data_IF_351423225728
#
_entry.id   IF_351423225728
#
_cell.length_a   1.000
_cell.length_b   1.000
_cell.length_c   1.000
_cell.angle_alpha   90.00
_cell.angle_beta   90.00
_cell.angle_gamma   90.00
#
_symmetry.space_group_name_H-M   'P 1'
#
loop_
_entity.id
_entity.type
_entity.pdbx_description
1 polymer ?
#
# COMPACT_ATOMS: atom_id res chain seq x y z
N UNK A 1 -0.63 -17.32 -10.64
CA UNK A 1 -0.13 -16.88 -9.54
C UNK A 1 -0.09 -15.47 -8.68
N UNK A 2 0.02 -14.45 -9.20
CA UNK A 2 -0.14 -13.09 -8.57
C UNK A 2 -1.38 -12.52 -8.26
N UNK A 3 -2.10 -12.77 -8.94
CA UNK A 3 -3.51 -11.83 -8.74
C UNK A 3 -4.24 -12.75 -7.50
N UNK A 4 -4.10 -14.04 -7.03
CA UNK A 4 -4.51 -14.75 -6.31
C UNK A 4 -3.92 -14.25 -4.38
N UNK A 5 -2.77 -13.57 -4.47
CA UNK A 5 -2.37 -13.36 -3.38
C UNK A 5 -2.53 -11.60 -2.98
N UNK A 6 -3.20 -10.86 -3.81
CA UNK A 6 -3.60 -9.42 -3.88
C UNK A 6 -4.88 -9.35 -3.20
N UNK A 7 -5.49 -10.64 -3.35
CA UNK A 7 -6.81 -10.63 -3.32
C UNK A 7 -7.24 -10.93 -1.19
N UNK A 8 -5.93 -11.75 -1.02
CA UNK A 8 -5.99 -12.13 0.26
C UNK A 8 -5.40 -10.81 1.36
N UNK A 9 -4.72 -10.46 1.06
CA UNK A 9 -3.78 -9.35 1.67
C UNK A 9 -5.14 -8.47 1.52
N UNK A 10 -5.74 -7.56 1.24
CA UNK A 10 -6.62 -6.52 1.16
C UNK A 10 -8.03 -7.11 2.16
N UNK A 11 -7.87 -8.23 1.72
CA UNK A 11 -9.29 -9.06 3.23
C UNK A 11 -8.74 -9.18 4.81
N UNK A 12 -7.47 -9.92 4.43
CA UNK A 12 -7.02 -9.62 6.37
C UNK A 12 -6.94 -8.97 6.75
N UNK A 13 -6.54 -6.97 6.03
CA UNK A 13 -6.53 -6.07 6.61
C UNK A 13 -8.02 -5.69 7.25
N UNK A 14 -8.86 -5.84 5.90
CA UNK A 14 -10.15 -5.14 6.78
C UNK A 14 -10.63 -5.38 8.03
N UNK A 15 -10.25 -7.29 8.36
CA UNK A 15 -10.61 -7.43 9.59
C UNK A 15 -9.95 -6.84 11.00
N UNK A 16 -8.50 -6.19 10.74
CA UNK A 16 -7.97 -5.81 11.91
C UNK A 16 -7.99 -4.28 12.04
N UNK A 17 -8.93 -3.79 10.89
CA UNK A 17 -9.47 -2.28 11.66
C UNK A 17 -10.17 -1.92 12.88
N UNK A 18 -9.13 -1.85 13.68
CA UNK A 18 -9.83 -1.44 15.43
C UNK A 18 -10.00 0.06 15.75
N UNK A 19 -11.02 0.56 15.53
CA UNK A 19 -12.19 1.72 15.92
C UNK A 19 -10.85 2.66 17.10
N UNK A 20 -9.87 2.21 16.78
CA UNK A 20 -9.18 3.56 17.91
C UNK A 20 -8.75 4.53 17.67
N UNK A 21 -9.67 5.51 17.04
CA UNK A 21 -10.25 6.70 17.18
C UNK A 21 -11.90 7.12 18.03
N UNK A 22 -10.84 8.14 18.91
CA UNK A 22 -12.00 7.90 19.92
C UNK A 22 -13.47 8.89 19.62
N UNK A 23 -13.54 9.12 18.23
CA UNK A 23 -14.65 9.72 17.66
C UNK A 23 -15.45 9.00 16.57
N UNK A 24 -15.06 7.48 16.83
CA UNK A 24 -15.78 6.39 16.27
C UNK A 24 -15.86 6.23 15.15
N UNK A 25 -15.21 6.58 14.22
CA UNK A 25 -14.80 6.55 12.67
C UNK A 25 -14.04 5.50 12.39
N UNK A 26 -13.90 4.58 11.93
CA UNK A 26 -13.21 3.85 11.33
C UNK A 26 -11.65 4.41 11.01
N UNK A 27 -10.43 4.43 11.46
CA UNK A 27 -9.30 4.74 11.14
C UNK A 27 -8.63 3.62 10.15
N UNK A 28 -8.13 4.50 9.05
CA UNK A 28 -7.20 3.43 7.72
C UNK A 28 -6.23 3.74 8.40
N UNK A 29 -5.18 2.99 8.15
CA UNK A 29 -3.81 2.11 8.46
C UNK A 29 -3.44 1.86 7.14
N UNK A 30 -2.58 3.14 6.67
CA UNK A 30 -1.71 2.51 5.24
C UNK A 30 -0.15 1.97 5.47
N UNK A 31 -0.01 1.37 4.27
CA UNK A 31 1.33 0.75 4.59
C UNK A 31 2.07 1.23 3.03
N UNK A 32 3.54 1.12 3.23
CA UNK A 32 4.57 1.41 1.80
C UNK A 32 4.12 -0.32 1.30
N UNK A 33 3.73 -0.37 -0.18
CA UNK A 33 3.66 -1.69 -0.91
C UNK A 33 5.40 -1.49 -1.60
N UNK A 34 6.26 -2.53 -1.24
CA UNK A 34 8.06 -2.59 -1.63
C UNK A 34 7.55 -4.38 -2.03
N UNK A 35 8.17 -4.27 -3.52
CA UNK A 35 8.32 -5.81 -3.77
C UNK A 35 6.89 -6.90 -3.41
N UNK A 36 5.85 -6.56 -3.88
CA UNK A 36 4.42 -6.88 -3.27
C UNK A 36 4.28 -7.26 -2.05
N UNK A 37 5.09 -6.42 -0.79
CA UNK A 37 4.76 -6.52 0.45
C UNK A 37 4.30 -5.38 1.04
N UNK A 38 3.38 -5.59 2.17
CA UNK A 38 3.23 -4.36 3.34
C UNK A 38 4.08 -3.77 4.09
N UNK A 39 4.61 -3.16 3.72
CA UNK A 39 6.17 -2.75 4.93
C UNK A 39 5.25 -1.37 5.77
N UNK A 40 6.22 -1.23 6.74
CA UNK A 40 6.16 -0.17 7.44
C UNK A 40 7.22 0.68 7.40
N UNK A 41 7.44 1.88 7.85
CA UNK A 41 8.83 2.88 7.56
C UNK A 41 9.51 2.11 8.10
N UNK A 42 11.07 1.98 7.67
CA UNK A 42 12.22 1.33 8.40
C UNK A 42 12.55 1.51 9.60
N UNK A 43 12.17 2.98 10.49
CA UNK A 43 11.91 3.58 11.68
C UNK A 43 10.29 3.31 12.38
N UNK A 44 10.09 2.98 11.88
CA UNK A 44 8.61 2.68 12.57
C UNK A 44 7.69 4.34 12.49
N UNK A 45 8.56 5.14 12.18
CA UNK A 45 8.00 6.07 12.10
C UNK A 45 6.34 6.76 11.24
N UNK A 46 5.75 7.04 11.64
CA UNK A 46 4.16 7.56 11.13
C UNK A 46 3.61 9.00 11.01
N UNK A 47 2.77 9.20 10.31
CA UNK A 47 2.30 10.30 10.52
C UNK A 47 0.65 10.75 10.12
N UNK A 48 -0.07 10.67 10.97
CA UNK A 48 -1.76 11.02 10.40
C UNK A 48 -2.04 11.83 9.71
N UNK A 49 -3.24 11.99 8.89
CA UNK A 49 -3.81 12.16 8.15
C UNK A 49 -5.52 12.85 8.98
N UNK A 50 -5.76 14.17 9.07
CA UNK A 50 -6.50 14.61 9.37
C UNK A 50 -7.93 15.04 9.06
N UNK A 51 -8.63 14.83 9.23
CA UNK A 51 -10.37 15.84 8.66
C UNK A 51 -10.06 17.19 8.64
N UNK A 52 -10.04 17.61 7.53
CA UNK A 52 -9.55 19.40 7.46
C UNK A 52 -11.10 19.96 7.73
N UNK A 53 -11.96 19.53 8.10
CA UNK A 53 -13.81 19.84 8.44
C UNK A 53 -13.46 19.43 10.29
N UNK A 54 -12.52 18.76 10.79
CA UNK A 54 -13.05 18.57 12.02
C UNK A 54 -11.09 17.83 12.89
N UNK A 55 -10.26 18.91 12.63
CA UNK A 55 -8.66 18.87 12.91
C UNK A 55 -8.91 17.87 14.28
N UNK A 56 -9.50 17.18 15.05
CA UNK A 56 -9.63 15.80 16.53
C UNK A 56 -10.37 14.78 15.69
N UNK A 57 -10.92 15.21 14.38
CA UNK A 57 -10.84 13.67 14.05
C UNK A 57 -9.41 12.87 12.68
N UNK A 58 -9.04 11.97 13.08
CA UNK A 58 -7.63 11.85 12.51
C UNK A 58 -8.55 10.50 11.54
N UNK A 59 -8.23 11.11 10.31
CA UNK A 59 -8.99 9.67 9.31
C UNK A 59 -7.70 8.43 9.07
N UNK A 60 -6.51 8.57 9.27
CA UNK A 60 -6.02 7.59 8.73
C UNK A 60 -4.54 7.63 9.24
N UNK A 61 -3.44 7.23 10.07
CA UNK A 61 -1.99 6.44 9.80
C UNK A 61 -1.30 6.18 9.08
N UNK A 62 -0.59 6.92 8.83
CA UNK A 62 0.16 6.30 7.03
C UNK A 62 2.08 6.28 7.50
N UNK A 63 2.69 5.02 6.52
CA UNK A 63 3.99 5.19 7.14
C UNK A 63 4.44 6.59 6.75
N UNK A 64 5.34 7.10 7.94
CA UNK A 64 6.27 8.48 7.42
C UNK A 64 8.02 7.82 7.08
N UNK A 65 8.03 7.58 5.60
CA UNK A 65 8.86 7.17 4.62
C UNK A 65 10.14 7.06 4.87
N UNK A 66 11.13 6.73 4.88
CA UNK A 66 12.61 7.32 5.24
C UNK A 66 13.49 7.06 3.61
N UNK A 67 14.39 7.94 3.51
CA UNK A 67 15.42 7.40 2.57
C UNK A 67 15.64 6.31 2.26
N UNK A 68 15.70 5.12 3.40
CA UNK A 68 16.25 3.49 3.12
C UNK A 68 14.87 3.25 1.98
N UNK A 69 13.68 3.56 2.93
CA UNK A 69 12.70 2.71 2.56
C UNK A 69 12.20 3.21 0.73
N UNK A 70 12.64 4.71 0.56
CA UNK A 70 12.43 5.00 -1.18
C UNK A 70 13.86 3.88 -1.49
N UNK A 71 15.00 3.59 -0.90
CA UNK A 71 16.07 3.14 -1.70
C UNK A 71 15.76 1.35 -2.16
N UNK A 72 15.06 1.08 -1.38
CA UNK A 72 14.38 -0.54 -1.38
C UNK A 72 13.57 -0.34 -2.77
N UNK A 73 12.39 0.26 -2.32
CA UNK A 73 11.28 0.73 -3.39
C UNK A 73 11.99 0.44 -4.90
N UNK A 74 12.98 1.52 -5.08
CA UNK A 74 14.10 1.60 -6.62
C UNK A 74 14.42 0.36 -6.52
N UNK A 75 15.03 0.10 -5.45
CA UNK A 75 15.96 -1.75 -5.86
C UNK A 75 15.02 -2.76 -6.34
N UNK A 76 13.75 -2.88 -6.13
CA UNK A 76 12.69 -3.45 -6.19
C UNK A 76 12.35 -3.30 -7.62
N UNK A 77 12.00 -1.89 -7.80
CA UNK A 77 11.47 -1.32 -9.28
C UNK A 77 12.44 -2.06 -10.35
N UNK A 78 13.83 -1.47 -10.37
CA UNK A 78 15.19 -2.31 -10.70
C UNK A 78 15.21 -3.44 -11.11
N UNK A 79 14.66 -4.09 -10.18
CA UNK A 79 14.84 -5.83 -10.42
C UNK A 79 13.98 -6.09 -10.94
N UNK A 80 12.53 -5.80 -10.88
CA UNK A 80 11.57 -5.75 -11.65
C UNK A 80 11.49 -5.89 -13.37
N UNK A 81 11.74 -4.98 -13.19
CA UNK A 81 11.88 -4.00 -14.73
C UNK A 81 12.44 -4.74 -15.92
N UNK A 82 13.28 -5.91 -15.80
CA UNK A 82 13.61 -5.91 -17.08
C UNK A 82 12.74 -7.37 -17.40
N UNK A 83 11.71 -8.39 -16.71
CA UNK A 83 10.90 -8.95 -16.97
C UNK A 83 9.46 -8.41 -17.44
N UNK A 84 9.18 -7.27 -16.68
CA UNK A 84 7.76 -6.48 -17.10
C UNK A 84 8.50 -6.01 -18.39
N UNK A 85 9.48 -5.60 -18.68
CA UNK A 85 9.90 -4.74 -19.99
C UNK A 85 9.51 -5.52 -21.31
N UNK A 86 10.60 -7.11 -20.98
CA UNK A 86 10.40 -7.83 -22.19
C UNK A 86 8.68 -8.82 -22.11
N UNK A 87 8.09 -8.41 -21.29
CA UNK A 87 6.39 -8.87 -21.52
C UNK A 87 5.66 -7.87 -22.72
N UNK A 88 5.14 -8.89 -23.83
CA UNK A 88 4.31 -8.12 -25.00
C UNK A 88 3.52 -7.19 -24.39
N UNK A 89 3.27 -6.15 -24.95
CA UNK A 89 2.52 -5.23 -25.21
C UNK A 89 0.94 -5.37 -24.71
N UNK A 90 0.71 -6.46 -25.57
CA UNK A 90 -0.93 -6.94 -25.26
C UNK A 90 -0.79 -7.83 -23.62
N UNK A 91 0.09 -8.63 -23.22
CA UNK A 91 -0.34 -8.84 -22.04
C UNK A 91 -0.33 -8.62 -20.78
N UNK A 92 0.42 -6.99 -21.06
CA UNK A 92 0.75 -6.12 -19.88
C UNK A 92 -0.48 -5.25 -20.02
N UNK A 93 -1.17 -4.79 -21.19
CA UNK A 93 -2.46 -4.22 -21.33
C UNK A 93 -3.71 -4.71 -20.60
N UNK A 94 -3.34 -5.81 -20.67
CA UNK A 94 -4.68 -7.22 -19.68
C UNK A 94 -4.13 -7.34 -18.64
N UNK A 95 -2.98 -7.21 -18.23
CA UNK A 95 -2.88 -7.44 -16.43
C UNK A 95 -3.02 -5.90 -15.87
N UNK A 96 -3.04 -4.85 -16.58
CA UNK A 96 -3.64 -3.64 -16.26
C UNK A 96 -5.04 -2.73 -16.19
N UNK A 97 -5.49 -3.85 -17.02
CA UNK A 97 -6.69 -4.06 -17.13
C UNK A 97 -7.88 -4.56 -16.26
N UNK A 98 -7.22 -5.57 -15.90
CA UNK A 98 -7.55 -6.32 -14.17
C UNK A 98 -7.76 -6.00 -13.77
N UNK A 99 -6.84 -5.01 -12.94
CA UNK A 99 -6.37 -4.14 -11.88
C UNK A 99 -7.53 -3.00 -11.96
N UNK A 100 -8.47 -2.66 -12.98
CA UNK A 100 -9.41 -1.70 -13.41
C UNK A 100 -10.67 -2.58 -12.81
N UNK A 101 -10.78 -3.76 -12.85
CA UNK A 101 -12.08 -4.48 -12.42
C UNK A 101 -11.90 -5.06 -11.22
N UNK A 102 -11.05 -4.74 -10.45
CA UNK A 102 -11.15 -5.10 -8.77
C UNK A 102 -11.89 -4.17 -7.85
#
# INVERSE_FOLDING_TARGET
>A
MAAKVMTHVLAADFEHMQNDNPNGSPMIRGYNIIDGKLEVASDGATFHSLNPALLSDTLGEFPLSTKADVHSALKAARSAFPSWAGTPAPTRGQIIGNMGRL
#
